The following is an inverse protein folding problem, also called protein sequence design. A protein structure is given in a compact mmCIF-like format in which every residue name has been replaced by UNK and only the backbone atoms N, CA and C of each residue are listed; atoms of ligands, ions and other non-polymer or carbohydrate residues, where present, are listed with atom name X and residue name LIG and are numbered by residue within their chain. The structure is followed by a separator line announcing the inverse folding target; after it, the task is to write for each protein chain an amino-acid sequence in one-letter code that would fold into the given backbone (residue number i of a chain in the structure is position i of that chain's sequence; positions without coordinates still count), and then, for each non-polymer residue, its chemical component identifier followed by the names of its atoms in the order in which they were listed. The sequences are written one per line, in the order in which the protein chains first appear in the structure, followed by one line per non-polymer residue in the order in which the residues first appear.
data_IF_493618346930
#
_entry.id   IF_493618346930
#
_cell.length_a   1.000
_cell.length_b   1.000
_cell.length_c   1.000
_cell.angle_alpha   90.00
_cell.angle_beta   90.00
_cell.angle_gamma   90.00
#
_symmetry.space_group_name_H-M   'P 1'
#
loop_
_entity.id
_entity.type
_entity.pdbx_description
1 polymer ?
#
# COMPACT_ATOMS: atom_id res chain seq x y z
N UNK A 1 2.03 32.72 2.63
CA UNK A 1 1.85 31.37 1.79
C UNK A 1 2.06 30.15 2.20
N UNK A 2 1.26 29.79 3.05
CA UNK A 2 1.46 28.46 3.67
C UNK A 2 -0.24 28.68 4.84
N UNK A 3 -1.11 27.77 4.34
CA UNK A 3 -2.65 26.99 4.68
C UNK A 3 -3.50 28.00 3.54
N UNK A 4 -3.39 27.64 2.22
CA UNK A 4 -4.41 27.85 1.72
C UNK A 4 -4.26 26.10 0.83
N UNK A 5 -6.14 25.93 0.82
CA UNK A 5 -6.63 24.78 0.01
C UNK A 5 -6.46 23.55 0.83
N UNK A 6 -6.87 23.47 2.15
CA UNK A 6 -7.64 22.53 2.91
C UNK A 6 -9.51 22.55 2.36
N UNK A 7 -9.55 22.83 1.39
CA UNK A 7 -10.82 22.24 1.12
C UNK A 7 -10.90 21.39 -0.43
N UNK A 8 -11.18 20.62 -0.28
CA UNK A 8 -11.27 19.31 -1.54
C UNK A 8 -12.17 18.34 -1.57
N UNK A 9 -13.34 19.14 -0.48
CA UNK A 9 -14.72 18.12 -0.42
C UNK A 9 -15.39 18.78 -0.90
N UNK A 10 -15.99 18.34 -2.24
CA UNK A 10 -17.06 18.62 -2.98
C UNK A 10 -17.40 17.41 -2.73
N UNK A 11 -18.33 16.70 -2.17
CA UNK A 11 -18.97 15.39 -1.85
C UNK A 11 -19.31 14.37 -3.38
N UNK A 12 -19.14 14.86 -4.60
CA UNK A 12 -18.92 13.89 -5.67
C UNK A 12 -17.39 13.29 -5.75
N UNK A 13 -15.86 14.33 -5.13
CA UNK A 13 -14.50 13.91 -4.70
C UNK A 13 -14.61 12.38 -4.11
N UNK A 14 -14.92 12.89 -2.59
CA UNK A 14 -15.01 12.12 -1.74
C UNK A 14 -16.05 10.86 -2.20
N UNK A 15 -17.10 10.79 -2.40
CA UNK A 15 -17.80 9.68 -3.09
C UNK A 15 -16.98 8.96 -4.35
N UNK A 16 -16.15 9.33 -5.03
CA UNK A 16 -15.40 8.94 -6.27
C UNK A 16 -13.87 8.42 -5.94
N UNK A 17 -13.36 8.78 -4.66
CA UNK A 17 -12.63 8.21 -4.26
C UNK A 17 -12.50 7.06 -3.24
N UNK A 18 -14.14 7.17 -2.57
CA UNK A 18 -14.55 5.63 -2.09
C UNK A 18 -14.85 4.92 -2.78
N UNK A 19 -15.66 5.51 -3.67
CA UNK A 19 -16.31 3.62 -5.17
C UNK A 19 -14.49 3.11 -5.64
N UNK A 20 -13.57 4.25 -5.55
CA UNK A 20 -12.82 3.33 -6.44
C UNK A 20 -11.85 2.64 -5.11
N UNK A 21 -11.65 2.95 -3.82
CA UNK A 21 -11.17 2.21 -2.97
C UNK A 21 -12.16 1.25 -2.34
N UNK A 22 -13.38 0.77 -2.92
CA UNK A 22 -14.53 0.09 -2.57
C UNK A 22 -14.28 -1.36 -3.06
N UNK A 23 -14.04 -0.80 -4.71
CA UNK A 23 -13.90 -1.35 -5.92
C UNK A 23 -12.00 -2.65 -5.75
N UNK A 24 -12.01 -1.45 -5.52
CA UNK A 24 -10.51 -2.04 -5.39
C UNK A 24 -10.06 -3.13 -4.28
N UNK A 25 -10.76 -2.90 -3.07
CA UNK A 25 -10.65 -3.99 -2.02
C UNK A 25 -11.72 -5.66 -1.89
N UNK A 26 -12.63 -4.82 -2.40
CA UNK A 26 -13.86 -5.79 -3.12
C UNK A 26 -13.51 -6.65 -3.79
N UNK A 27 -12.43 -6.67 -4.99
CA UNK A 27 -11.55 -7.59 -6.09
C UNK A 27 -10.50 -8.04 -5.97
N UNK A 28 -9.89 -7.36 -4.36
CA UNK A 28 -8.52 -8.23 -3.78
C UNK A 28 -9.72 -9.49 -2.65
N UNK A 29 -10.01 -8.72 -1.70
CA UNK A 29 -11.24 -9.75 -1.37
C UNK A 29 -11.85 -11.48 -2.11
N UNK A 30 -12.17 -10.73 -3.09
CA UNK A 30 -13.20 -12.10 -4.02
C UNK A 30 -12.11 -12.83 -4.43
N UNK A 31 -10.44 -11.93 -5.16
CA UNK A 31 -9.88 -13.13 -5.58
C UNK A 31 -9.09 -14.11 -5.12
N UNK A 32 -9.08 -13.30 -3.70
CA UNK A 32 -8.22 -14.26 -2.43
C UNK A 32 -9.20 -15.31 -1.68
N UNK A 33 -10.82 -15.48 -2.15
CA UNK A 33 -11.55 -16.44 -2.00
C UNK A 33 -11.42 -17.40 -3.51
N UNK A 34 -11.32 -16.63 -4.53
CA UNK A 34 -11.19 -17.60 -5.78
C UNK A 34 -9.68 -18.40 -6.05
N UNK A 35 -9.10 -17.70 -5.70
CA UNK A 35 -7.19 -18.05 -5.65
C UNK A 35 -5.99 -17.69 -4.71
N UNK A 36 -6.41 -18.24 -3.27
CA UNK A 36 -5.73 -17.71 -2.57
C UNK A 36 -4.18 -17.93 -2.49
N UNK A 37 -3.94 -18.78 -3.49
CA UNK A 37 -2.65 -19.01 -3.47
C UNK A 37 -1.83 -18.06 -4.24
N UNK A 38 -2.74 -17.05 -4.90
CA UNK A 38 -2.37 -16.01 -5.95
C UNK A 38 -2.53 -14.41 -5.64
N UNK A 39 -3.62 -14.68 -4.69
CA UNK A 39 -4.14 -13.20 -4.49
C UNK A 39 -4.42 -13.44 -2.41
N UNK A 40 -4.40 -12.28 -2.24
CA UNK A 40 -4.79 -12.32 -1.09
C UNK A 40 -5.09 -10.62 -0.42
N UNK A 41 -5.89 -10.42 0.97
CA UNK A 41 -5.80 -9.00 1.47
C UNK A 41 -4.99 -9.05 2.67
N UNK A 42 -4.54 -7.34 2.53
CA UNK A 42 -4.34 -7.54 4.15
C UNK A 42 -4.52 -5.93 4.26
N UNK A 43 -4.64 -5.63 6.07
CA UNK A 43 -4.69 -4.35 6.37
C UNK A 43 -4.15 -3.25 6.05
N UNK A 44 -2.36 -3.17 5.99
CA UNK A 44 -1.91 -2.33 4.96
C UNK A 44 -2.55 -1.29 3.45
N UNK A 45 -3.15 -2.87 2.69
CA UNK A 45 -3.72 -2.13 1.90
C UNK A 45 -5.04 -1.10 1.76
N UNK A 46 -5.97 -1.13 3.28
CA UNK A 46 -6.83 -0.19 3.27
C UNK A 46 -6.30 0.83 3.17
N UNK A 47 -5.30 1.65 3.44
CA UNK A 47 -4.28 2.41 3.98
C UNK A 47 -3.88 3.50 2.74
N UNK A 48 -3.37 1.92 1.51
CA UNK A 48 -3.13 2.38 0.36
C UNK A 48 -4.34 2.89 -0.35
N UNK A 49 -5.32 2.35 -0.45
CA UNK A 49 -6.62 2.69 -1.40
C UNK A 49 -7.05 4.34 -0.77
N UNK A 50 -6.28 4.68 0.35
CA UNK A 50 -7.10 6.04 0.30
C UNK A 50 -5.87 7.18 -0.19
N UNK A 51 -4.44 6.63 0.02
CA UNK A 51 -3.71 7.75 -0.58
C UNK A 51 -4.01 7.90 -2.13
N UNK A 52 -4.20 6.25 -2.42
CA UNK A 52 -4.52 5.91 -4.13
C UNK A 52 -5.63 6.60 -4.84
N UNK A 53 -6.26 6.21 -4.52
CA UNK A 53 -7.60 6.97 -4.89
C UNK A 53 -8.04 8.59 -4.21
N UNK A 54 -7.77 9.10 -3.22
CA UNK A 54 -8.27 10.55 -2.30
C UNK A 54 -6.74 11.10 -3.00
N UNK A 55 -5.64 11.17 -3.60
CA UNK A 55 -4.48 11.65 -3.77
C UNK A 55 -3.81 10.96 -4.66
N UNK A 56 -4.54 10.95 -5.73
CA UNK A 56 -3.53 10.10 -6.94
C UNK A 56 -2.38 10.93 -7.72
N UNK A 57 -2.23 12.29 -7.43
CA UNK A 57 -1.42 12.55 -7.47
C UNK A 57 0.18 13.06 -6.66
N UNK A 58 -0.02 12.03 -5.52
CA UNK A 58 0.80 12.22 -4.52
C UNK A 58 1.91 11.87 -5.26
N UNK A 59 3.09 12.33 -4.37
CA UNK A 59 4.31 11.07 -5.17
C UNK A 59 3.96 9.70 -3.78
N UNK A 60 3.38 10.10 -3.07
CA UNK A 60 3.33 8.48 -2.08
C UNK A 60 2.59 7.75 -3.42
N UNK A 61 1.48 8.02 -3.64
CA UNK A 61 0.86 7.02 -4.88
C UNK A 61 1.13 6.52 -5.77
N UNK A 62 2.32 6.76 -6.02
CA UNK A 62 2.74 6.58 -7.65
C UNK A 62 3.32 5.10 -7.72
N UNK A 63 3.35 4.07 -8.55
CA UNK A 63 3.61 2.47 -8.86
C UNK A 63 4.73 2.50 -7.61
N UNK A 64 5.70 3.12 -8.37
CA UNK A 64 7.37 2.58 -7.19
C UNK A 64 7.23 2.74 -5.95
N UNK A 65 6.30 3.71 -5.29
CA UNK A 65 6.07 3.99 -4.17
C UNK A 65 5.61 2.96 -3.18
N UNK A 66 4.24 2.48 -3.98
CA UNK A 66 2.99 1.50 -3.36
C UNK A 66 4.26 -0.18 -3.74
N UNK A 67 4.58 -0.35 -5.02
CA UNK A 67 4.77 -1.70 -4.87
C UNK A 67 6.53 -1.88 -4.22
N UNK A 68 7.40 -0.95 -4.49
CA UNK A 68 8.75 -0.87 -3.48
C UNK A 68 8.60 -0.91 -2.19
N UNK A 69 7.95 0.21 -1.93
CA UNK A 69 7.41 0.33 -0.09
C UNK A 69 6.76 -0.71 0.68
N UNK A 70 5.61 -1.59 0.13
CA UNK A 70 5.05 -2.31 0.39
C UNK A 70 6.10 -4.01 0.47
N UNK A 71 6.66 -4.26 -0.63
CA UNK A 71 7.49 -5.48 -0.99
C UNK A 71 8.88 -5.40 0.07
N UNK A 72 9.47 -3.71 0.46
CA UNK A 72 10.90 -3.70 1.00
C UNK A 72 10.53 -3.97 2.27
N UNK A 73 10.14 -3.45 2.76
CA UNK A 73 9.28 -3.47 4.26
C UNK A 73 8.54 -5.04 4.90
N UNK A 74 8.06 -5.42 3.78
CA UNK A 74 7.47 -7.21 3.88
C UNK A 74 9.08 -7.83 4.23
N UNK A 75 9.78 -7.79 3.16
CA UNK A 75 10.68 -8.42 3.52
C UNK A 75 11.63 -8.14 5.00
N UNK A 76 11.50 -6.95 5.42
CA UNK A 76 12.11 -6.63 6.70
C UNK A 76 11.42 -7.44 7.47
N UNK A 77 10.15 -7.43 7.56
CA UNK A 77 9.67 -7.78 8.34
C UNK A 77 9.64 -9.66 8.61
N UNK A 78 9.87 -10.15 7.54
CA UNK A 78 9.96 -11.75 7.29
C UNK A 78 11.58 -11.89 8.03
N UNK A 79 12.62 -11.25 7.61
CA UNK A 79 13.41 -10.94 8.13
C UNK A 79 13.60 -10.99 9.73
N UNK A 80 12.83 -9.99 10.03
CA UNK A 80 12.92 -9.58 11.85
C UNK A 80 12.33 -10.88 12.69
N UNK A 81 11.30 -11.35 11.60
CA UNK A 81 10.58 -12.84 12.58
C UNK A 81 11.30 -13.72 12.10
N UNK A 82 11.73 -14.10 11.32
CA UNK A 82 13.06 -14.84 11.36
C UNK A 82 14.57 -15.43 12.45
N UNK A 83 14.98 -14.15 12.74
CA UNK A 83 15.67 -13.80 13.61
C UNK A 83 15.62 -13.52 14.73
N UNK A 84 14.65 -13.02 14.88
CA UNK A 84 14.53 -12.30 16.68
C UNK A 84 13.05 -12.59 16.83
N UNK A 85 12.49 -12.71 18.10
CA UNK A 85 11.68 -13.21 19.42
C UNK A 85 11.23 -12.07 19.11
N UNK A 86 9.32 -11.70 19.19
CA UNK A 86 8.64 -10.62 18.92
C UNK A 86 8.41 -10.56 20.46
N UNK A 87 9.07 -8.88 20.32
CA UNK A 87 8.77 -8.32 21.21
C UNK A 87 8.62 -6.87 20.95
N UNK A 88 8.44 -5.68 22.20
CA UNK A 88 8.84 -4.50 21.60
C UNK A 88 9.82 -3.88 21.18
N UNK A 89 10.32 -3.97 21.72
CA UNK A 89 12.01 -3.73 20.83
C UNK A 89 12.14 -3.91 19.45
N UNK A 90 11.68 -5.14 19.23
CA UNK A 90 12.09 -6.36 17.84
C UNK A 90 10.91 -5.10 16.76
N UNK A 91 9.81 -5.12 17.43
CA UNK A 91 8.97 -4.80 16.43
C UNK A 91 8.88 -2.39 16.27
N UNK A 92 9.56 -2.41 17.64
CA UNK A 92 9.96 -1.49 17.14
C UNK A 92 11.31 -0.71 16.01
N UNK A 93 12.20 -1.91 16.40
CA UNK A 93 13.19 -2.48 15.30
C UNK A 93 12.87 -2.09 14.04
N UNK A 94 11.86 -2.97 13.54
CA UNK A 94 11.39 -3.32 12.33
C UNK A 94 10.56 -2.35 11.28
N UNK A 95 9.69 -2.11 12.38
CA UNK A 95 9.07 -0.40 11.97
C UNK A 95 10.12 0.54 11.68
N UNK A 96 11.05 0.74 12.01
CA UNK A 96 12.28 1.79 12.22
C UNK A 96 12.82 1.42 10.80
N UNK A 97 13.37 0.36 10.82
CA UNK A 97 14.40 -0.05 9.47
C UNK A 97 13.60 -0.09 8.30
N UNK A 98 12.20 -0.54 8.38
CA UNK A 98 10.92 -0.02 7.55
C UNK A 98 10.99 1.11 6.63
N UNK A 99 10.94 2.51 7.21
CA UNK A 99 10.60 3.67 7.10
C UNK A 99 11.97 3.84 6.62
N UNK A 100 13.35 3.85 7.50
CA UNK A 100 14.45 4.05 6.75
C UNK A 100 14.89 3.47 5.12
N UNK A 101 14.51 2.41 5.62
CA UNK A 101 14.51 1.37 3.97
C UNK A 101 14.25 1.95 2.72
N UNK A 102 12.66 2.51 3.20
CA UNK A 102 11.97 3.25 2.08
C UNK A 102 12.39 4.38 2.17
N UNK A 103 13.15 5.13 2.95
CA UNK A 103 13.73 6.51 2.65
C UNK A 103 14.92 6.41 1.72
N UNK A 104 15.64 5.21 1.81
CA UNK A 104 17.34 5.37 1.42
C UNK A 104 16.78 5.07 -0.24
N UNK A 105 15.76 4.26 -0.48
CA UNK A 105 15.43 3.52 -1.57
C UNK A 105 14.71 4.73 -2.49
N UNK A 106 14.02 5.77 -2.00
CA UNK A 106 12.82 6.84 -2.92
C UNK A 106 11.78 5.86 -2.87
N UNK A 107 11.35 5.19 -2.17
CA UNK A 107 10.39 4.21 -2.10
C UNK A 107 9.13 4.26 -0.95
N UNK A 108 9.21 5.77 -0.41
CA UNK A 108 8.30 6.06 0.54
C UNK A 108 6.86 5.90 0.24
N UNK A 109 6.02 4.47 1.15
CA UNK A 109 4.75 4.59 1.26
C UNK A 109 4.27 4.66 2.48
N UNK A 110 3.74 4.83 3.20
CA UNK A 110 3.26 5.09 4.83
C UNK A 110 2.88 4.02 4.99
N UNK A 111 1.64 3.67 4.08
CA UNK A 111 0.91 2.31 4.55
C UNK A 111 2.00 0.95 4.93
N UNK A 112 2.76 1.37 3.85
CA UNK A 112 3.77 -0.27 4.13
C UNK A 112 4.34 -0.05 5.21
N UNK A 113 4.57 1.23 6.15
CA UNK A 113 5.34 1.00 7.27
C UNK A 113 4.53 -0.26 8.61
N UNK A 114 3.40 -0.56 8.31
CA UNK A 114 2.95 -1.17 9.16
C UNK A 114 2.92 -2.80 8.62
N UNK A 115 3.56 -3.10 7.16
CA UNK A 115 3.63 -4.65 7.17
C UNK A 115 5.04 -5.37 7.99
N UNK A 116 6.13 -4.86 8.66
CA UNK A 116 7.05 -5.75 9.33
C UNK A 116 6.00 -5.56 10.36
N UNK A 117 5.20 -5.11 11.02
CA UNK A 117 4.10 -5.24 12.45
C UNK A 117 3.50 -6.43 12.22
N UNK A 118 2.64 -6.22 10.87
CA UNK A 118 1.76 -7.25 10.64
C UNK A 118 2.51 -8.73 10.57
N UNK A 119 3.15 -8.80 9.48
CA UNK A 119 4.09 -10.23 9.66
C UNK A 119 4.70 -10.52 10.35
N UNK A 120 5.18 -9.96 11.75
CA UNK A 120 5.87 -10.21 12.51
C UNK A 120 5.13 -10.99 13.86
N UNK A 121 3.64 -9.75 13.85
CA UNK A 121 2.20 -10.49 15.06
C UNK A 121 1.92 -11.78 14.44
N UNK A 122 1.68 -12.01 13.10
CA UNK A 122 1.06 -13.20 12.23
C UNK A 122 2.01 -13.93 11.91
N UNK A 123 3.31 -14.06 12.26
CA UNK A 123 4.11 -14.80 12.36
C UNK A 123 4.33 -15.47 10.70
N UNK A 124 4.26 -14.61 9.70
CA UNK A 124 4.02 -14.89 8.57
C UNK A 124 5.11 -15.17 7.94
N UNK A 125 5.47 -16.72 6.74
CA UNK A 125 6.61 -17.08 6.20
C UNK A 125 7.25 -16.06 4.88
N UNK A 126 8.30 -15.89 4.31
CA UNK A 126 8.66 -15.79 3.17
C UNK A 126 8.12 -15.54 2.04
N UNK A 127 7.06 -16.36 2.07
CA UNK A 127 5.63 -16.77 0.52
C UNK A 127 4.88 -15.30 0.75
N UNK A 128 4.88 -14.58 2.33
CA UNK A 128 3.78 -13.29 2.17
C UNK A 128 4.35 -12.40 1.26
N UNK A 129 5.59 -11.94 1.49
CA UNK A 129 6.51 -11.28 0.25
C UNK A 129 6.09 -11.08 -1.13
N UNK A 130 5.66 -12.64 -1.82
CA UNK A 130 4.82 -12.94 -2.61
C UNK A 130 3.31 -12.47 -2.86
N UNK A 131 2.66 -12.89 -1.87
CA UNK A 131 1.45 -13.45 -1.94
C UNK A 131 0.81 -13.16 -0.33
N UNK A 132 0.51 -12.13 0.08
CA UNK A 132 -0.43 -10.78 -0.73
C UNK A 132 0.23 -9.81 -1.40
N UNK A 133 1.35 -10.20 -0.47
CA UNK A 133 2.56 -8.51 -0.86
C UNK A 133 1.88 -7.66 -2.39
N UNK A 134 3.07 -8.48 -3.20
CA UNK A 134 3.41 -8.12 -4.14
C UNK A 134 2.43 -8.08 -5.51
N UNK A 135 1.96 -9.37 -5.18
CA UNK A 135 0.36 -9.65 -6.25
C UNK A 135 -0.81 -8.37 -5.43
N UNK A 136 -0.80 -8.45 -4.36
CA UNK A 136 -2.11 -7.06 -4.00
C UNK A 136 -1.34 -5.90 -4.17
N UNK A 137 -0.02 -5.31 -4.58
CA UNK A 137 0.12 -4.03 -4.65
C UNK A 137 0.02 -3.79 -6.30
N UNK A 138 0.52 -5.02 -7.16
CA UNK A 138 0.22 -5.05 -8.85
C UNK A 138 -0.90 -4.75 -9.05
N UNK A 139 -2.31 -5.73 -8.70
CA UNK A 139 -3.73 -5.04 -8.56
C UNK A 139 -3.88 -3.80 -8.34
N UNK A 140 -3.42 -3.76 -6.87
CA UNK A 140 -3.70 -2.28 -6.46
C UNK A 140 -3.46 -0.97 -7.86
N UNK A 141 -2.16 -1.30 -8.36
CA UNK A 141 -1.63 -0.28 -9.41
C UNK A 141 -2.54 -0.33 -10.49
N UNK A 142 -2.54 -1.40 -10.90
CA UNK A 142 -3.58 -1.83 -11.86
C UNK A 142 -5.13 -1.44 -11.97
N UNK A 143 -5.94 -1.93 -10.88
CA UNK A 143 -7.10 -1.24 -11.06
C UNK A 143 -7.42 0.55 -10.81
N UNK A 144 -6.47 1.07 -9.76
CA UNK A 144 -6.07 2.34 -9.70
C UNK A 144 -5.75 3.25 -10.67
N UNK A 145 -4.83 2.48 -11.49
CA UNK A 145 -4.34 3.19 -13.23
C UNK A 145 -5.85 3.12 -13.70
N UNK A 146 -6.96 2.12 -14.30
CA UNK A 146 -8.13 1.40 -14.78
C UNK A 146 -8.95 2.74 -14.15
N UNK A 147 -9.14 3.17 -13.03
CA UNK A 147 -10.08 3.57 -12.26
C UNK A 147 -10.17 5.31 -12.99
N UNK A 148 -8.69 5.74 -12.24
CA UNK A 148 -8.04 7.12 -12.80
C UNK A 148 -8.39 7.34 -14.18
N UNK A 149 -7.78 6.80 -15.13
CA UNK A 149 -8.17 7.10 -16.54
C UNK A 149 -9.54 7.09 -17.21
N UNK A 150 -10.35 6.20 -16.45
CA UNK A 150 -11.66 5.70 -17.22
C UNK A 150 -13.06 6.64 -16.14
N UNK A 151 -12.17 6.49 -14.86
CA UNK A 151 -13.33 6.96 -14.01
C UNK A 151 -13.51 8.51 -13.67
N UNK A 152 -12.15 9.14 -12.98
CA UNK A 152 -11.97 9.86 -12.52
C UNK A 152 -11.40 10.96 -13.50
N UNK A 153 -10.97 10.80 -14.39
CA UNK A 153 -10.34 11.31 -15.77
C UNK A 153 -9.32 11.91 -14.79
N UNK A 154 -8.45 11.58 -14.01
CA UNK A 154 -7.14 11.80 -13.35
C UNK A 154 -5.99 11.67 -13.88
N UNK A 155 -5.11 12.48 -14.28
CA UNK A 155 -3.52 11.72 -15.13
C UNK A 155 -2.71 10.71 -14.26
N UNK A 156 -3.14 9.45 -13.93
CA UNK A 156 -1.95 8.35 -13.07
C UNK A 156 -1.62 7.59 -13.98
N UNK A 157 -0.18 6.98 -14.15
CA UNK A 157 1.03 7.95 -13.03
C UNK A 157 0.41 8.96 -13.45
N UNK A 158 1.56 9.49 -12.21
CA UNK A 158 2.05 11.20 -12.89
C UNK A 158 3.40 11.17 -13.65
N UNK A 159 3.07 12.03 -15.09
CA UNK A 159 4.46 12.34 -15.53
C UNK A 159 5.10 13.23 -14.60
N UNK A 160 6.80 12.08 -14.79
CA UNK A 160 7.94 13.01 -14.29
C UNK A 160 8.19 14.37 -14.65
N UNK A 161 8.22 15.51 -14.19
CA UNK A 161 8.38 16.89 -14.94
C UNK A 161 9.78 17.60 -14.69
#
# INVERSE_FOLDING_TARGET
MILNTVNQSSWGKALIAGLGACLCIFLLSVGGEISPEYLGLMAPFGATMVILFALPQSPLAQPRNIIGGHVLTAAIGVLMVHYFTVSPLSLGVAAGLGVVGMMLTNTLHPPAGANPLLIMLTQAPWSFVWNPVLTGALVIVFVGWLYHRFVSGTQYPKKQG
#
